data_IF_732210703035
#
_entry.id   IF_732210703035
#
_cell.length_a   1.000
_cell.length_b   1.000
_cell.length_c   1.000
_cell.angle_alpha   90.00
_cell.angle_beta   90.00
_cell.angle_gamma   90.00
#
_symmetry.space_group_name_H-M   'P 1'
#
loop_
_entity.id
_entity.type
_entity.pdbx_description
1 polymer ?
#
# COMPACT_ATOMS: atom_id res chain seq x y z
N UNK A 1 -30.73 -19.58 -57.98
CA UNK A 1 -30.61 -17.81 -58.03
C UNK A 1 -31.13 -16.64 -57.18
N UNK A 2 -30.28 -16.31 -56.06
CA UNK A 2 -30.14 -14.52 -56.34
C UNK A 2 -31.56 -13.93 -55.80
N UNK A 3 -32.50 -13.62 -55.35
CA UNK A 3 -32.66 -12.52 -54.37
C UNK A 3 -32.43 -11.53 -53.33
N UNK A 4 -31.72 -10.85 -53.23
CA UNK A 4 -31.94 -9.92 -52.12
C UNK A 4 -31.38 -9.89 -50.97
N UNK A 5 -29.87 -10.04 -50.20
CA UNK A 5 -28.82 -9.20 -50.06
C UNK A 5 -29.90 -7.73 -49.97
N UNK A 6 -30.05 -7.08 -49.08
CA UNK A 6 -30.56 -5.69 -48.07
C UNK A 6 -31.67 -5.50 -47.89
N UNK A 7 -31.78 -5.84 -46.49
CA UNK A 7 -32.17 -5.13 -45.88
C UNK A 7 -31.61 -5.35 -44.46
N UNK A 8 -30.72 -3.79 -43.55
CA UNK A 8 -30.99 -3.43 -43.18
C UNK A 8 -30.94 -3.58 -41.35
N UNK A 9 -29.76 -3.95 -40.83
CA UNK A 9 -29.49 -3.25 -39.50
C UNK A 9 -30.26 -3.48 -38.85
N UNK A 10 -29.39 -3.26 -36.93
CA UNK A 10 -30.05 -3.36 -35.47
C UNK A 10 -30.43 -4.72 -35.24
N UNK A 11 -29.59 -5.67 -33.85
CA UNK A 11 -29.23 -5.74 -32.95
C UNK A 11 -28.02 -6.21 -32.23
N UNK A 12 -26.92 -5.50 -31.97
CA UNK A 12 -25.94 -5.70 -31.47
C UNK A 12 -26.23 -6.11 -30.17
N UNK A 13 -26.26 -7.60 -30.18
CA UNK A 13 -26.42 -8.34 -28.93
C UNK A 13 -25.34 -7.97 -28.14
N UNK A 14 -25.59 -7.37 -26.57
CA UNK A 14 -24.27 -7.35 -25.96
C UNK A 14 -24.18 -8.21 -25.10
N UNK A 15 -23.02 -8.96 -25.80
CA UNK A 15 -22.56 -10.13 -24.45
C UNK A 15 -22.00 -9.51 -23.44
N UNK A 16 -22.33 -9.45 -22.65
CA UNK A 16 -22.10 -9.31 -21.12
C UNK A 16 -20.78 -10.41 -20.76
N UNK A 17 -19.83 -9.74 -20.85
CA UNK A 17 -18.55 -10.53 -20.00
C UNK A 17 -18.25 -9.68 -19.04
N UNK A 18 -18.83 -10.28 -17.50
CA UNK A 18 -17.78 -9.94 -16.20
C UNK A 18 -17.00 -10.05 -15.91
N UNK A 19 -15.51 -9.67 -16.41
CA UNK A 19 -14.24 -9.28 -15.91
C UNK A 19 -14.56 -8.85 -14.30
N UNK A 20 -14.88 -9.73 -13.32
CA UNK A 20 -14.46 -8.95 -12.06
C UNK A 20 -13.19 -8.36 -11.78
N UNK A 21 -13.36 -6.93 -11.14
CA UNK A 21 -12.34 -6.10 -10.91
C UNK A 21 -12.00 -6.91 -9.16
N UNK A 22 -10.13 -7.12 -9.93
CA UNK A 22 -9.33 -6.98 -8.51
C UNK A 22 -8.57 -5.77 -8.97
N UNK A 23 -9.53 -4.55 -8.67
CA UNK A 23 -8.55 -3.58 -8.10
C UNK A 23 -8.32 -4.14 -6.84
N UNK A 24 -7.18 -4.70 -6.51
CA UNK A 24 -6.85 -4.38 -4.85
C UNK A 24 -6.31 -2.86 -5.01
N UNK A 25 -7.64 -2.58 -3.62
CA UNK A 25 -7.85 -0.79 -3.41
C UNK A 25 -6.70 -0.53 -2.67
N UNK A 26 -5.37 -0.97 -2.99
CA UNK A 26 -4.59 0.51 -1.83
C UNK A 26 -5.44 1.79 -1.81
N UNK A 27 -5.91 1.90 -0.52
CA UNK A 27 -6.25 3.34 0.07
C UNK A 27 -5.60 4.18 -0.16
N UNK A 28 -4.90 4.09 -1.20
CA UNK A 28 -3.53 5.24 -1.51
C UNK A 28 -4.34 6.42 -1.98
N UNK A 29 -4.83 7.78 -1.35
CA UNK A 29 -5.07 8.74 -1.71
C UNK A 29 -4.62 9.43 -3.36
N UNK A 30 -5.81 9.42 -4.14
CA UNK A 30 -5.81 9.67 -5.56
C UNK A 30 -4.63 10.79 -6.13
N UNK A 31 -3.93 11.47 -4.97
CA UNK A 31 -3.56 12.70 -5.09
C UNK A 31 -2.69 12.47 -3.99
N UNK A 32 -1.99 10.86 -3.44
CA UNK A 32 -0.60 11.21 -3.22
C UNK A 32 0.22 11.25 -3.89
N UNK A 33 0.86 12.97 -3.72
CA UNK A 33 2.16 13.25 -4.07
C UNK A 33 3.26 12.96 -3.38
N UNK A 34 4.13 12.35 -3.38
CA UNK A 34 5.21 11.26 -2.52
C UNK A 34 5.91 13.01 -2.70
N UNK A 35 6.00 12.89 -0.94
CA UNK A 35 6.33 14.43 -0.72
C UNK A 35 7.69 14.80 -1.18
N UNK A 36 8.27 15.79 -1.74
CA UNK A 36 9.53 15.92 -2.25
C UNK A 36 10.60 15.41 -1.16
N UNK A 37 10.18 15.94 0.31
CA UNK A 37 11.25 15.62 1.27
C UNK A 37 11.75 14.19 0.81
N UNK A 38 10.79 13.27 1.02
CA UNK A 38 11.32 11.84 1.38
C UNK A 38 11.97 11.64 0.00
N UNK A 39 12.82 12.52 -0.93
CA UNK A 39 13.65 12.03 -2.13
C UNK A 39 15.03 12.30 -1.05
N UNK A 40 15.00 13.32 -0.16
CA UNK A 40 16.42 14.06 0.41
C UNK A 40 16.46 13.78 1.83
N UNK A 41 14.91 13.15 2.93
CA UNK A 41 15.39 12.53 4.14
C UNK A 41 16.11 11.62 4.42
N UNK A 42 16.89 11.82 5.43
CA UNK A 42 17.99 10.99 6.31
C UNK A 42 16.62 9.61 6.75
N UNK A 43 17.47 8.40 6.57
CA UNK A 43 16.98 6.83 7.09
C UNK A 43 16.29 7.11 8.37
N UNK A 44 17.11 8.30 9.15
CA UNK A 44 16.34 9.05 10.21
C UNK A 44 14.82 9.25 10.32
N UNK A 45 14.71 10.04 9.75
CA UNK A 45 13.59 10.88 9.17
C UNK A 45 12.06 9.90 8.53
N UNK A 46 12.93 8.88 7.62
CA UNK A 46 11.67 7.95 7.43
C UNK A 46 11.34 7.42 8.15
N UNK A 47 12.25 6.87 9.49
CA UNK A 47 12.06 5.74 10.04
C UNK A 47 10.98 6.47 11.24
N UNK A 48 11.23 7.58 11.44
CA UNK A 48 10.26 8.61 12.54
C UNK A 48 8.88 8.79 11.74
N UNK A 49 8.79 8.44 10.06
CA UNK A 49 7.64 8.82 9.60
C UNK A 49 6.93 7.49 9.56
N UNK A 50 7.66 6.21 9.51
CA UNK A 50 7.15 4.80 9.71
C UNK A 50 6.65 4.58 11.22
N UNK A 51 7.49 5.36 11.89
CA UNK A 51 6.80 5.09 13.47
C UNK A 51 5.81 5.94 13.92
N UNK A 52 5.35 6.93 13.20
CA UNK A 52 4.45 7.60 13.44
C UNK A 52 2.98 7.14 12.65
N UNK A 53 3.03 6.38 11.37
CA UNK A 53 2.16 5.85 10.61
C UNK A 53 1.98 4.49 11.38
N UNK A 54 2.97 3.72 11.64
CA UNK A 54 2.87 2.43 12.56
C UNK A 54 1.84 2.87 13.94
N UNK A 55 1.94 4.05 14.47
CA UNK A 55 1.46 4.23 15.67
C UNK A 55 0.14 5.01 15.17
N UNK A 56 -0.49 5.54 14.31
CA UNK A 56 -1.66 6.25 14.06
C UNK A 56 -2.61 5.15 13.71
N UNK A 57 -1.83 4.13 12.89
CA UNK A 57 -2.95 2.74 12.12
C UNK A 57 -3.15 1.68 13.50
N UNK A 58 -1.82 1.61 14.48
CA UNK A 58 -2.18 0.62 15.63
C UNK A 58 -3.35 1.18 16.52
N UNK A 59 -2.91 2.66 16.88
CA UNK A 59 -3.94 3.11 17.86
C UNK A 59 -5.13 3.13 17.10
N UNK A 60 -5.81 2.94 16.17
CA UNK A 60 -7.37 2.98 15.56
C UNK A 60 -7.43 1.18 15.19
N UNK A 61 -6.48 0.18 15.27
CA UNK A 61 -6.74 -0.71 15.27
C UNK A 61 -7.41 -1.49 16.41
N UNK A 62 -6.35 -1.22 17.89
CA UNK A 62 -6.65 -1.37 18.89
C UNK A 62 -7.42 -0.55 19.76
N UNK A 63 -8.08 0.63 19.28
CA UNK A 63 -8.55 1.59 20.32
C UNK A 63 -7.36 1.91 21.13
N UNK A 64 -6.61 2.44 20.96
CA UNK A 64 -5.45 2.82 22.19
C UNK A 64 -5.12 4.00 21.89
N UNK A 65 -3.91 4.79 22.98
CA UNK A 65 -3.22 5.27 22.50
C UNK A 65 -2.28 5.65 21.66
N UNK A 66 -1.86 6.28 20.86
CA UNK A 66 -0.34 6.10 20.42
C UNK A 66 0.44 6.12 20.98
N UNK A 67 0.82 6.70 21.94
CA UNK A 67 1.91 6.83 23.24
C UNK A 67 2.13 5.28 23.77
N UNK A 68 1.47 4.80 23.91
CA UNK A 68 1.51 3.68 24.39
C UNK A 68 1.97 2.51 23.36
N UNK A 69 1.75 2.91 22.20
CA UNK A 69 2.65 1.82 21.10
C UNK A 69 3.66 2.42 20.65
N UNK A 70 4.17 3.36 20.72
CA UNK A 70 5.63 4.32 20.35
C UNK A 70 6.69 3.45 20.51
N UNK A 71 7.22 2.90 21.70
CA UNK A 71 8.07 1.85 21.58
C UNK A 71 7.95 0.54 20.50
N UNK A 72 6.83 -0.24 20.29
CA UNK A 72 6.58 -0.72 19.40
C UNK A 72 6.62 -0.45 17.99
N UNK A 73 5.99 0.30 17.65
CA UNK A 73 6.24 1.23 16.27
C UNK A 73 7.63 1.90 16.01
N UNK A 74 8.39 2.15 17.01
CA UNK A 74 9.52 2.20 16.78
C UNK A 74 10.71 0.93 16.42
N UNK A 75 10.23 -0.47 17.29
CA UNK A 75 11.08 -1.65 16.83
C UNK A 75 10.61 -2.00 15.62
N UNK A 76 9.17 -1.54 14.81
CA UNK A 76 8.83 -1.75 13.80
C UNK A 76 9.47 -1.25 12.47
N UNK A 77 9.59 -0.01 12.80
CA UNK A 77 10.53 1.17 11.66
C UNK A 77 11.92 0.65 11.44
N UNK A 78 12.36 0.20 13.01
CA UNK A 78 13.68 0.07 13.06
C UNK A 78 13.87 -1.17 12.06
N UNK A 79 13.15 -1.88 12.30
CA UNK A 79 13.23 -3.85 12.02
C UNK A 79 13.16 -3.35 10.55
N UNK A 80 12.43 -2.97 9.95
CA UNK A 80 11.26 -2.77 8.14
C UNK A 80 12.59 -2.31 7.61
N UNK A 81 13.07 -0.79 7.89
CA UNK A 81 14.56 -0.20 7.10
C UNK A 81 15.67 -0.89 7.54
N UNK A 82 15.68 -1.44 8.03
CA UNK A 82 17.30 -2.51 8.53
C UNK A 82 16.88 -3.27 7.05
N UNK A 83 15.91 -4.10 7.50
CA UNK A 83 15.92 -5.45 6.23
C UNK A 83 15.67 -4.92 4.88
N UNK A 84 14.89 -3.20 4.25
CA UNK A 84 15.18 -2.45 3.07
C UNK A 84 16.75 -3.08 2.97
N UNK A 85 16.60 -3.33 0.93
CA UNK A 85 17.56 -3.11 0.55
C UNK A 85 17.72 -1.19 0.34
N UNK A 86 18.66 -0.72 -0.41
CA UNK A 86 18.70 0.48 -0.71
C UNK A 86 18.06 0.79 -2.07
N UNK A 87 17.70 -0.11 -2.81
CA UNK A 87 16.52 -0.02 -4.10
C UNK A 87 15.80 -0.19 -3.62
N UNK A 88 15.00 -0.68 -2.34
CA UNK A 88 13.32 -0.83 -1.63
C UNK A 88 13.42 0.39 -1.18
N UNK A 89 14.55 0.91 -0.57
CA UNK A 89 14.31 2.20 0.16
C UNK A 89 14.19 3.84 -0.69
N UNK A 90 15.09 3.27 -2.19
CA UNK A 90 14.26 4.78 -3.14
C UNK A 90 13.37 4.49 -3.67
N UNK A 91 12.83 3.41 -3.65
CA UNK A 91 11.17 2.68 -4.02
C UNK A 91 9.91 3.65 -2.71
N UNK A 92 10.21 3.34 -1.59
CA UNK A 92 9.44 4.11 -0.76
C UNK A 92 9.85 5.15 -0.96
N UNK A 93 10.49 5.84 -1.01
CA UNK A 93 10.95 7.52 -1.36
C UNK A 93 10.33 7.58 -2.49
N UNK A 94 9.96 7.19 -3.14
CA UNK A 94 9.41 7.81 -4.67
C UNK A 94 8.21 7.70 -4.72
N UNK A 95 7.61 6.37 -4.00
CA UNK A 95 6.34 6.22 -4.29
C UNK A 95 5.76 6.80 -2.49
N UNK A 96 6.67 6.55 -1.74
CA UNK A 96 5.47 6.76 -0.26
C UNK A 96 5.10 5.20 0.41
N UNK A 97 5.11 4.24 -0.34
CA UNK A 97 4.30 2.76 -0.48
C UNK A 97 5.54 1.88 -0.34
N UNK A 98 5.29 0.88 0.76
CA UNK A 98 6.13 -0.62 0.50
C UNK A 98 5.21 -1.40 -0.77
N UNK A 99 6.55 -1.55 -1.50
CA UNK A 99 6.56 -2.41 -2.72
C UNK A 99 6.21 -3.96 -1.85
N UNK A 100 5.56 -4.97 -2.87
CA UNK A 100 5.06 -6.73 -2.40
C UNK A 100 6.33 -7.10 -1.29
N UNK A 101 7.96 -7.13 -1.86
CA UNK A 101 8.94 -7.88 -1.27
C UNK A 101 9.28 -6.77 -0.30
N UNK A 102 8.84 -5.47 0.24
CA UNK A 102 9.08 -4.74 1.00
C UNK A 102 7.60 -5.04 2.29
N UNK A 103 7.02 -5.34 2.04
CA UNK A 103 5.70 -5.70 2.50
C UNK A 103 5.83 -6.64 3.13
N UNK A 104 5.96 -7.83 2.28
CA UNK A 104 6.83 -9.09 3.52
C UNK A 104 7.53 -9.19 4.74
N UNK A 105 8.58 -8.42 4.53
CA UNK A 105 9.51 -8.06 5.42
C UNK A 105 8.76 -7.26 7.07
N UNK A 106 8.03 -5.76 6.52
CA UNK A 106 7.15 -4.62 7.07
C UNK A 106 6.09 -6.17 8.12
N UNK A 107 5.22 -6.83 7.45
CA UNK A 107 4.35 -7.98 8.42
C UNK A 107 5.19 -9.20 8.92
N UNK A 108 6.39 -9.13 8.22
CA UNK A 108 7.39 -9.91 9.43
C UNK A 108 7.81 -9.02 10.89
N UNK A 109 8.38 -7.61 10.93
CA UNK A 109 8.67 -7.07 11.80
C UNK A 109 7.61 -6.54 12.94
N UNK A 110 5.97 -6.33 12.40
CA UNK A 110 4.95 -6.37 12.80
C UNK A 110 4.97 -8.08 13.89
N UNK A 111 5.53 -8.69 13.34
CA UNK A 111 5.36 -10.01 14.19
C UNK A 111 6.60 -10.01 15.30
N UNK A 112 7.61 -9.90 15.15
CA UNK A 112 8.72 -9.87 15.89
C UNK A 112 8.59 -8.74 16.98
N UNK A 113 8.00 -7.40 16.55
CA UNK A 113 7.83 -6.28 17.39
C UNK A 113 6.73 -6.43 18.29
N UNK A 114 5.29 -7.46 18.64
CA UNK A 114 4.37 -8.08 18.87
C UNK A 114 3.37 -6.76 18.57
N UNK A 115 3.09 -6.40 17.49
CA UNK A 115 2.05 -5.81 16.94
C UNK A 115 1.14 -6.04 16.59
N UNK A 116 -0.27 -5.72 16.39
CA UNK A 116 -1.12 -6.20 15.08
C UNK A 116 -1.24 -6.31 13.97
N UNK A 117 -1.51 -7.28 13.08
CA UNK A 117 -1.62 -7.36 11.89
C UNK A 117 -2.73 -6.13 11.30
N UNK A 118 -2.51 -5.67 10.53
CA UNK A 118 -3.54 -4.42 9.78
C UNK A 118 -4.47 -5.90 9.18
N UNK A 119 -6.06 -5.57 9.50
CA UNK A 119 -6.77 -6.68 8.49
C UNK A 119 -6.62 -6.38 6.59
N UNK A 120 -6.37 -7.34 6.45
CA UNK A 120 -5.93 -6.74 4.72
C UNK A 120 -7.66 -6.75 4.01
#
# INVERSE_FOLDING_TARGET
>A
MRTALRTLLAAAAVAVSATAVLASASNTPINYQPDPALKTESLSQLRARVSQACGVTQARLLNVSEASLSRKCDCYAGQTLRAMSAEEVQAYRDTGVFNDSTRGKALASLDSCKLQRPAM
#
